data_IF_124056690413
#
_entry.id   IF_124056690413
#
_cell.length_a   1.000
_cell.length_b   1.000
_cell.length_c   1.000
_cell.angle_alpha   90.00
_cell.angle_beta   90.00
_cell.angle_gamma   90.00
#
_symmetry.space_group_name_H-M   'P 1'
#
loop_
_entity.id
_entity.type
_entity.pdbx_description
1 polymer ?
#
# COMPACT_ATOMS: atom_id res chain seq x y z
N UNK A 1 -10.19 10.09 4.91
CA UNK A 1 -8.57 10.37 4.38
C UNK A 1 -7.67 8.89 3.76
N UNK A 2 -8.20 7.41 3.52
CA UNK A 2 -7.13 7.05 3.11
C UNK A 2 -6.72 7.27 1.53
N UNK A 3 -7.40 8.84 0.77
CA UNK A 3 -6.85 8.73 -0.50
C UNK A 3 -5.64 9.55 -0.92
N UNK A 4 -5.07 10.39 0.65
CA UNK A 4 -3.92 11.15 0.72
C UNK A 4 -2.82 10.77 1.72
N UNK A 5 -1.55 10.88 1.33
CA UNK A 5 -0.85 10.26 2.76
C UNK A 5 -0.64 11.99 3.34
N UNK A 6 -0.96 13.14 2.54
CA UNK A 6 -0.25 14.25 3.36
C UNK A 6 -1.12 14.75 4.57
N UNK A 7 -0.30 15.70 5.12
CA UNK A 7 -0.27 16.20 6.63
C UNK A 7 -1.70 17.11 6.98
N UNK A 8 -1.48 18.00 5.75
CA UNK A 8 -2.38 19.23 5.63
C UNK A 8 -2.77 19.29 4.20
N UNK A 9 -2.92 20.56 3.98
CA UNK A 9 -3.05 21.67 2.69
C UNK A 9 -3.84 23.04 3.05
N UNK A 10 -3.69 23.62 1.63
CA UNK A 10 -4.43 25.34 1.80
C UNK A 10 -3.25 26.09 1.93
N UNK A 11 -2.40 25.34 1.62
CA UNK A 11 -0.82 26.67 1.85
C UNK A 11 -0.44 27.10 0.65
N UNK A 12 0.36 28.82 0.34
CA UNK A 12 0.58 29.06 -0.73
C UNK A 12 2.00 28.24 -1.51
N UNK A 13 1.53 28.61 -2.83
CA UNK A 13 2.63 27.45 -2.99
C UNK A 13 4.08 27.92 -2.74
N UNK A 14 4.81 27.11 -3.06
CA UNK A 14 5.95 26.76 -2.54
C UNK A 14 7.30 27.62 -3.17
N UNK A 15 6.74 28.01 -4.51
CA UNK A 15 7.77 29.53 -5.20
C UNK A 15 7.25 30.52 -4.19
N UNK A 16 6.17 30.71 -3.94
CA UNK A 16 5.74 31.79 -3.07
C UNK A 16 6.37 32.14 -2.15
N UNK A 17 6.26 31.01 -1.13
CA UNK A 17 6.87 30.62 -0.17
C UNK A 17 7.91 31.19 0.40
N UNK A 18 9.26 30.32 -1.28
CA UNK A 18 10.43 30.65 -1.34
C UNK A 18 10.94 32.35 -1.33
N UNK A 19 10.34 32.81 -1.75
CA UNK A 19 10.38 34.78 -2.47
C UNK A 19 9.74 34.67 -1.75
N UNK A 20 9.03 34.47 -0.59
CA UNK A 20 9.20 35.79 0.55
C UNK A 20 10.16 35.14 1.70
N UNK A 21 10.45 34.18 1.79
CA UNK A 21 11.57 33.62 2.70
C UNK A 21 12.72 34.26 2.78
N UNK A 22 13.29 34.29 1.28
CA UNK A 22 14.73 34.43 0.39
C UNK A 22 14.28 35.49 -0.58
N UNK A 23 14.28 37.01 0.15
CA UNK A 23 14.37 38.63 -0.95
C UNK A 23 15.15 38.36 -2.02
N UNK A 24 16.93 37.43 -1.99
CA UNK A 24 17.48 37.66 -2.46
C UNK A 24 17.49 37.00 -3.64
N UNK A 25 16.27 36.11 -4.23
CA UNK A 25 16.31 35.30 -4.92
C UNK A 25 14.92 36.09 -6.08
N UNK A 26 15.63 36.36 -7.25
CA UNK A 26 14.31 36.82 -8.23
C UNK A 26 13.76 35.82 -8.77
N UNK A 27 12.25 36.03 -9.04
CA UNK A 27 11.12 35.13 -9.35
C UNK A 27 11.67 34.40 -10.60
N UNK A 28 12.56 34.96 -11.65
CA UNK A 28 12.49 34.56 -12.78
C UNK A 28 14.24 33.26 -12.51
N UNK A 29 14.83 33.20 -11.76
CA UNK A 29 15.71 32.24 -11.27
C UNK A 29 15.18 31.44 -10.41
N UNK A 30 14.02 31.56 -10.04
CA UNK A 30 13.69 30.43 -9.15
C UNK A 30 13.67 29.00 -9.65
N UNK A 31 13.99 27.91 -9.10
CA UNK A 31 13.74 26.58 -9.52
C UNK A 31 13.87 26.00 -7.90
N UNK A 32 13.33 24.88 -7.97
CA UNK A 32 13.36 23.58 -6.63
C UNK A 32 14.69 23.11 -6.25
N UNK A 33 15.10 22.98 -7.42
CA UNK A 33 16.69 22.27 -7.05
C UNK A 33 17.69 23.46 -6.90
N UNK A 34 17.47 24.58 -7.23
CA UNK A 34 18.35 25.75 -6.69
C UNK A 34 18.37 26.20 -5.98
N UNK A 35 17.32 25.66 -5.09
CA UNK A 35 17.54 26.11 -3.22
C UNK A 35 18.67 25.01 -2.76
N UNK A 36 19.36 25.33 -1.80
CA UNK A 36 20.29 24.32 -0.60
C UNK A 36 19.17 23.51 -0.21
N UNK A 37 19.55 22.74 0.31
CA UNK A 37 18.61 20.82 1.45
C UNK A 37 18.03 22.17 2.28
N UNK A 38 19.28 23.49 3.08
CA UNK A 38 18.56 24.48 4.49
C UNK A 38 17.66 24.75 4.19
N UNK A 39 17.75 25.76 2.48
CA UNK A 39 16.38 26.48 2.09
C UNK A 39 15.11 25.97 2.27
N UNK A 40 15.47 24.51 0.96
CA UNK A 40 13.95 23.48 0.91
C UNK A 40 13.63 23.14 1.93
N UNK A 41 14.17 23.04 3.24
CA UNK A 41 13.65 22.49 4.46
C UNK A 41 12.80 23.49 5.00
N UNK A 42 13.46 24.69 4.90
CA UNK A 42 12.80 26.16 5.58
C UNK A 42 11.35 26.42 5.07
N UNK A 43 11.31 26.26 3.81
CA UNK A 43 10.26 26.33 2.55
C UNK A 43 8.99 25.34 3.04
N UNK A 44 9.76 23.91 3.37
CA UNK A 44 8.42 23.00 3.78
C UNK A 44 8.08 23.19 5.01
N UNK A 45 8.57 23.19 5.92
CA UNK A 45 8.50 24.00 7.14
C UNK A 45 6.89 24.84 7.54
N UNK A 46 7.66 26.20 6.73
CA UNK A 46 7.04 27.00 6.17
C UNK A 46 5.76 27.01 5.56
N UNK A 47 5.79 26.11 4.64
CA UNK A 47 4.47 25.47 3.90
C UNK A 47 3.52 24.86 4.86
N UNK A 48 3.70 23.99 5.85
CA UNK A 48 3.27 23.13 6.80
C UNK A 48 2.73 23.95 7.67
N UNK A 49 3.52 24.82 8.26
CA UNK A 49 2.82 26.00 9.01
C UNK A 49 1.55 26.82 8.89
N UNK A 50 1.79 27.03 6.96
CA UNK A 50 0.21 27.93 6.21
C UNK A 50 -0.69 26.87 5.77
N UNK A 51 -0.61 25.83 6.56
CA UNK A 51 -1.82 24.83 6.23
C UNK A 51 -2.93 25.16 6.41
N UNK A 52 -4.35 25.50 5.82
CA UNK A 52 -5.72 25.77 6.50
C UNK A 52 -6.36 24.59 7.08
N UNK A 53 -5.99 23.43 6.32
CA UNK A 53 -6.73 22.55 7.09
C UNK A 53 -5.54 21.47 7.43
N UNK A 54 -5.77 20.42 8.30
CA UNK A 54 -4.98 19.71 8.78
C UNK A 54 -5.65 18.51 8.96
N UNK A 55 -4.68 17.18 8.16
CA UNK A 55 -5.72 15.53 8.27
C UNK A 55 -4.91 14.80 9.83
N UNK A 56 -6.53 14.89 10.36
CA UNK A 56 -6.06 14.16 11.73
C UNK A 56 -6.20 12.68 11.67
N UNK A 57 -5.61 11.61 11.01
CA UNK A 57 -5.57 10.42 10.79
C UNK A 57 -6.01 9.39 11.65
N UNK A 58 -5.47 9.82 13.16
CA UNK A 58 -6.12 8.89 14.28
C UNK A 58 -7.40 8.98 14.31
N UNK A 59 -8.00 10.36 14.02
CA UNK A 59 -9.38 10.19 14.46
C UNK A 59 -10.32 10.31 12.84
N UNK A 60 -9.58 9.87 11.95
CA UNK A 60 -10.24 9.71 10.68
C UNK A 60 -10.35 11.12 10.27
N UNK A 61 -10.03 11.94 10.80
CA UNK A 61 -11.14 13.54 10.47
C UNK A 61 -10.44 14.78 9.93
N UNK A 62 -10.49 16.14 9.68
CA UNK A 62 -9.92 17.02 8.75
C UNK A 62 -10.25 18.25 9.46
N UNK A 63 -9.32 18.66 9.88
CA UNK A 63 -9.79 20.02 11.33
C UNK A 63 -8.94 21.34 10.74
N UNK A 64 -10.07 22.45 10.72
CA UNK A 64 -9.49 23.68 9.99
C UNK A 64 -7.67 24.30 11.17
N UNK A 65 -6.76 25.01 11.14
CA UNK A 65 -5.76 25.08 11.21
C UNK A 65 -6.28 26.23 12.41
N UNK A 66 -7.27 26.93 12.31
CA UNK A 66 -7.84 27.93 13.43
C UNK A 66 -9.18 26.85 13.89
N UNK A 67 -9.09 25.77 14.01
CA UNK A 67 -10.02 25.20 14.99
C UNK A 67 -10.37 25.19 16.54
N UNK A 68 -11.61 26.06 16.74
CA UNK A 68 -11.49 26.32 18.16
C UNK A 68 -11.38 25.38 19.40
N UNK A 69 -11.59 23.99 18.89
CA UNK A 69 -11.34 22.36 19.59
C UNK A 69 -12.35 22.38 20.78
N UNK A 70 -13.54 23.51 21.17
CA UNK A 70 -14.55 23.14 21.96
C UNK A 70 -15.52 24.07 20.85
N UNK A 71 -16.94 23.73 20.99
CA UNK A 71 -17.98 23.95 20.80
C UNK A 71 -18.93 24.25 21.96
N UNK A 72 -19.83 25.29 22.14
CA UNK A 72 -20.88 25.12 22.67
C UNK A 72 -22.05 24.05 22.30
N UNK A 73 -22.64 22.98 23.58
CA UNK A 73 -23.52 22.70 22.44
C UNK A 73 -24.63 22.22 23.30
N UNK A 74 -25.89 22.62 22.78
CA UNK A 74 -27.11 22.28 24.13
C UNK A 74 -27.44 21.31 24.33
N UNK A 75 -28.24 20.99 25.60
CA UNK A 75 -28.57 19.83 25.58
C UNK A 75 -29.29 19.03 24.99
N UNK A 76 -28.92 17.57 24.80
CA UNK A 76 -29.95 16.52 24.02
C UNK A 76 -29.32 16.97 22.36
N UNK A 77 -28.74 17.91 22.31
CA UNK A 77 -28.25 18.19 20.52
C UNK A 77 -26.84 17.44 20.69
N UNK A 78 -26.43 16.97 19.02
CA UNK A 78 -25.03 16.28 18.77
C UNK A 78 -24.25 17.44 18.28
N UNK A 79 -22.94 17.24 19.06
CA UNK A 79 -21.89 18.56 18.38
C UNK A 79 -21.70 18.66 17.30
N UNK A 80 -21.88 19.72 16.71
CA UNK A 80 -21.50 20.15 15.26
C UNK A 80 -20.22 20.63 15.59
N UNK A 81 -19.32 20.56 14.32
CA UNK A 81 -17.92 20.85 14.05
C UNK A 81 -18.05 22.47 13.90
N UNK A 82 -17.02 23.18 14.49
CA UNK A 82 -16.62 24.68 14.93
C UNK A 82 -16.86 25.64 13.67
N UNK A 83 -17.07 27.27 13.71
CA UNK A 83 -17.40 27.58 12.77
C UNK A 83 -15.99 27.22 11.42
N UNK A 84 -14.81 27.50 12.16
CA UNK A 84 -13.76 27.14 11.24
C UNK A 84 -13.90 26.38 10.64
N UNK A 85 -13.99 25.47 11.09
CA UNK A 85 -14.32 23.86 10.64
C UNK A 85 -15.55 23.69 9.58
N UNK A 86 -16.34 24.21 10.14
CA UNK A 86 -17.58 23.94 9.18
C UNK A 86 -17.08 25.00 7.43
N UNK A 87 -16.81 25.76 7.99
CA UNK A 87 -16.18 27.04 6.58
C UNK A 87 -15.08 26.59 5.66
N UNK A 88 -14.11 25.21 6.25
CA UNK A 88 -13.41 24.78 5.33
C UNK A 88 -13.93 24.08 3.71
N UNK A 89 -15.53 23.80 4.31
CA UNK A 89 -16.42 23.13 2.78
C UNK A 89 -16.67 24.52 1.93
N UNK A 90 -16.70 25.39 2.44
CA UNK A 90 -16.81 26.98 1.35
C UNK A 90 -15.23 27.46 0.81
N UNK A 91 -14.09 26.69 1.46
CA UNK A 91 -13.01 27.10 1.07
C UNK A 91 -12.71 26.23 -0.27
N UNK A 92 -12.93 27.09 -1.59
CA UNK A 92 -12.43 26.53 -3.38
C UNK A 92 -11.24 25.46 -3.20
N UNK A 93 -10.01 25.86 -2.64
CA UNK A 93 -8.47 24.75 -2.45
C UNK A 93 -9.35 23.71 -1.78
N UNK A 94 -9.88 23.55 -1.05
CA UNK A 94 -10.65 22.62 0.06
C UNK A 94 -11.64 21.47 -0.95
N UNK A 95 -12.43 22.32 -1.57
CA UNK A 95 -13.32 21.41 -2.47
C UNK A 95 -12.79 21.03 -4.02
N UNK A 96 -12.10 21.73 -4.33
CA UNK A 96 -10.75 20.74 -5.67
C UNK A 96 -10.10 19.93 -5.19
N UNK A 97 -10.17 19.58 -4.30
CA UNK A 97 -8.63 18.46 -3.38
C UNK A 97 -10.14 17.74 -3.04
N UNK A 98 -11.13 17.50 -2.72
CA UNK A 98 -12.39 16.95 -2.27
C UNK A 98 -13.02 15.85 -3.25
N UNK A 99 -12.85 16.99 -4.76
CA UNK A 99 -13.60 16.52 -5.50
C UNK A 99 -12.31 15.88 -7.12
N UNK A 100 -11.14 16.16 -6.62
CA UNK A 100 -9.84 14.99 -7.02
C UNK A 100 -10.40 13.86 -7.21
N UNK A 101 -9.96 13.31 -8.66
CA UNK A 101 -10.69 11.59 -8.52
C UNK A 101 -9.02 10.82 -7.99
N UNK A 102 -9.38 9.61 -7.66
CA UNK A 102 -8.19 8.85 -7.68
C UNK A 102 -7.20 8.58 -8.62
N UNK A 103 -6.00 8.67 -9.43
CA UNK A 103 -5.40 8.24 -10.08
C UNK A 103 -5.40 6.95 -10.18
N UNK A 104 -5.42 6.63 -11.58
CA UNK A 104 -5.13 5.40 -12.03
C UNK A 104 -3.93 4.28 -11.63
N UNK A 105 -3.99 2.91 -11.01
CA UNK A 105 -2.44 2.60 -10.20
C UNK A 105 -1.28 2.56 -11.30
N UNK A 106 -1.17 2.54 -12.53
CA UNK A 106 0.19 3.07 -13.32
C UNK A 106 0.31 4.42 -13.55
N UNK A 107 -0.31 5.23 -12.64
CA UNK A 107 0.10 6.48 -12.58
C UNK A 107 0.57 6.92 -11.40
N UNK A 108 0.61 5.97 -10.11
CA UNK A 108 1.32 6.36 -9.04
C UNK A 108 2.50 6.67 -8.89
N UNK A 109 3.18 5.83 -9.79
CA UNK A 109 4.56 5.55 -10.13
C UNK A 109 4.97 7.32 -10.36
N UNK A 110 4.26 8.50 -10.60
CA UNK A 110 4.32 9.85 -11.05
C UNK A 110 4.55 10.85 -9.92
N UNK A 111 3.54 9.93 -8.64
CA UNK A 111 3.16 10.94 -7.26
C UNK A 111 4.82 11.47 -6.47
N UNK A 112 5.10 12.38 -6.37
CA UNK A 112 6.09 12.89 -5.97
C UNK A 112 6.30 12.49 -4.54
N UNK A 113 7.79 11.91 -3.97
CA UNK A 113 8.38 11.04 -2.95
C UNK A 113 7.74 11.60 -1.76
N UNK A 114 7.78 13.34 -1.85
CA UNK A 114 7.52 14.26 -0.78
C UNK A 114 6.04 13.98 -0.31
N UNK A 115 5.03 13.54 -1.33
CA UNK A 115 4.08 13.34 -0.77
C UNK A 115 3.03 11.88 -0.50
N UNK A 116 4.12 11.12 -0.53
CA UNK A 116 4.11 9.77 -0.10
C UNK A 116 4.62 9.56 1.46
N UNK A 117 3.64 9.09 2.22
CA UNK A 117 4.37 8.35 3.56
C UNK A 117 5.32 7.49 3.46
N UNK A 118 6.82 7.83 4.14
CA UNK A 118 7.64 6.61 3.70
C UNK A 118 7.56 5.48 4.90
N UNK A 119 6.88 6.33 6.16
CA UNK A 119 6.62 5.32 7.56
C UNK A 119 5.10 4.33 7.19
N UNK A 120 4.70 4.71 6.33
CA UNK A 120 3.46 3.72 5.62
C UNK A 120 4.15 2.68 4.73
N UNK A 121 4.76 3.00 3.67
CA UNK A 121 5.69 1.91 3.06
C UNK A 121 6.30 0.82 4.12
N UNK A 122 7.03 1.39 5.18
CA UNK A 122 7.61 0.41 5.64
C UNK A 122 7.26 -0.52 6.80
N UNK A 123 6.10 0.27 7.28
CA UNK A 123 4.94 -0.47 8.14
C UNK A 123 3.94 -1.45 7.60
N UNK A 124 3.73 -1.51 6.11
CA UNK A 124 2.91 -2.47 4.75
C UNK A 124 4.47 -3.77 4.84
N UNK A 125 5.52 -3.36 4.73
CA UNK A 125 6.63 -4.03 4.43
C UNK A 125 6.59 -4.86 5.91
N UNK A 126 6.88 -4.43 6.86
CA UNK A 126 7.26 -5.44 8.09
C UNK A 126 6.21 -5.71 8.86
N UNK A 127 4.88 -5.76 8.64
CA UNK A 127 3.36 -6.10 8.71
C UNK A 127 3.02 -7.14 8.13
N UNK A 128 3.22 -7.36 6.83
CA UNK A 128 2.87 -8.17 5.94
C UNK A 128 4.28 -9.26 5.42
N UNK A 129 5.20 -8.94 6.03
CA UNK A 129 6.27 -9.66 5.56
C UNK A 129 7.01 -9.34 4.50
N UNK A 130 6.15 -8.87 3.58
CA UNK A 130 6.60 -8.46 2.40
C UNK A 130 8.22 -7.96 2.37
N UNK A 131 8.56 -7.50 2.79
CA UNK A 131 9.93 -6.30 3.25
C UNK A 131 11.03 -7.36 2.65
N UNK A 132 11.07 -8.35 2.52
CA UNK A 132 12.25 -9.18 2.21
C UNK A 132 12.15 -9.95 0.89
N UNK A 133 11.15 -9.96 0.27
CA UNK A 133 10.70 -10.27 -1.29
C UNK A 133 10.43 -8.65 -1.72
N UNK A 134 10.42 -7.25 -1.61
CA UNK A 134 11.04 -6.24 -2.10
C UNK A 134 11.88 -5.69 -1.76
N UNK A 135 12.69 -5.21 -0.61
CA UNK A 135 13.90 -4.85 -0.43
C UNK A 135 15.19 -6.08 -0.33
N UNK A 136 14.93 -7.04 0.20
CA UNK A 136 15.95 -7.71 -0.35
C UNK A 136 16.22 -8.96 -1.45
N UNK A 137 15.23 -8.77 -2.24
CA UNK A 137 15.01 -8.51 -4.00
C UNK A 137 15.94 -8.17 -4.85
N UNK A 138 17.43 -8.74 -5.33
CA UNK A 138 18.30 -7.91 -5.96
C UNK A 138 18.01 -7.77 -7.35
N UNK A 139 16.83 -8.35 -8.06
CA UNK A 139 16.39 -8.56 -8.64
C UNK A 139 16.52 -10.20 -10.05
N UNK A 140 18.05 -10.54 -9.20
CA UNK A 140 18.45 -11.71 -9.77
C UNK A 140 17.50 -13.02 -9.57
N UNK A 141 16.82 -12.83 -8.50
CA UNK A 141 15.76 -13.94 -8.18
C UNK A 141 14.29 -14.02 -8.89
N UNK A 142 13.52 -15.06 -9.12
CA UNK A 142 12.44 -15.23 -9.76
C UNK A 142 11.34 -14.76 -8.99
N UNK A 143 11.18 -14.51 -7.64
CA UNK A 143 10.56 -14.70 -6.50
C UNK A 143 9.30 -13.38 -6.55
N UNK A 144 9.94 -12.31 -6.83
CA UNK A 144 8.88 -11.27 -6.61
C UNK A 144 8.35 -10.84 -8.12
N UNK A 145 8.76 -11.46 -8.93
CA UNK A 145 8.37 -11.74 -10.78
C UNK A 145 7.25 -12.28 -10.75
N UNK A 146 7.37 -13.86 -10.38
CA UNK A 146 6.60 -14.91 -9.96
C UNK A 146 5.10 -14.32 -9.24
N UNK A 147 5.53 -13.95 -8.12
CA UNK A 147 4.34 -13.80 -6.99
C UNK A 147 3.93 -12.15 -7.74
N UNK A 148 4.62 -11.63 -8.68
CA UNK A 148 3.47 -10.46 -9.48
C UNK A 148 2.51 -11.48 -10.72
N UNK A 149 3.31 -12.02 -11.09
CA UNK A 149 3.00 -12.58 -12.48
C UNK A 149 1.79 -13.81 -12.07
N UNK A 150 1.73 -14.04 -10.42
CA UNK A 150 0.83 -15.09 -10.30
C UNK A 150 -0.45 -14.00 -9.59
N UNK A 151 -0.27 -13.27 -9.07
CA UNK A 151 -1.08 -12.60 -8.53
C UNK A 151 -2.11 -11.88 -9.75
N UNK A 152 -1.21 -11.02 -10.93
CA UNK A 152 -2.02 -10.28 -12.28
C UNK A 152 -2.44 -11.61 -13.10
N UNK A 153 -2.89 -12.96 -12.98
CA UNK A 153 -3.43 -13.94 -13.28
C UNK A 153 -2.41 -14.70 -14.96
N UNK A 154 -1.06 -14.12 -14.96
CA UNK A 154 0.15 -14.36 -16.20
C UNK A 154 -0.26 -15.93 -16.46
N UNK A 155 0.37 -16.64 -15.11
CA UNK A 155 0.35 -18.06 -15.07
C UNK A 155 -1.03 -18.60 -15.14
N UNK A 156 -2.23 -18.36 -14.97
CA UNK A 156 -3.46 -19.28 -15.49
C UNK A 156 -3.47 -20.56 -15.75
N UNK A 157 -3.37 -20.38 -16.98
CA UNK A 157 -2.71 -21.83 -18.10
C UNK A 157 -2.45 -22.89 -17.25
N UNK A 158 -1.27 -22.72 -16.42
CA UNK A 158 0.10 -23.35 -15.89
C UNK A 158 -0.70 -23.87 -14.42
N UNK A 159 -2.01 -24.63 -14.43
CA UNK A 159 -2.83 -24.60 -13.29
C UNK A 159 -1.88 -25.78 -12.42
N UNK A 160 -1.39 -26.95 -13.23
CA UNK A 160 -0.56 -27.61 -12.06
C UNK A 160 0.54 -26.95 -11.30
N UNK A 161 1.62 -25.92 -12.08
CA UNK A 161 2.02 -25.56 -11.22
C UNK A 161 1.70 -24.75 -10.29
N UNK A 162 0.68 -23.88 -10.85
CA UNK A 162 0.19 -23.36 -9.39
C UNK A 162 -0.19 -23.92 -8.27
N UNK A 163 -1.11 -25.26 -8.55
CA UNK A 163 -1.26 -26.02 -8.00
C UNK A 163 -0.37 -26.67 -6.54
N UNK A 164 0.65 -27.28 -7.39
CA UNK A 164 2.09 -27.69 -6.74
C UNK A 164 2.98 -26.59 -5.92
N UNK A 165 2.60 -24.73 -6.17
CA UNK A 165 2.69 -24.11 -5.42
C UNK A 165 1.89 -23.91 -4.07
N UNK A 166 0.61 -24.24 -4.23
CA UNK A 166 -0.35 -23.86 -3.51
C UNK A 166 -0.34 -24.92 -1.99
N UNK A 167 -0.32 -26.47 -2.68
CA UNK A 167 -0.34 -27.30 -1.56
C UNK A 167 1.34 -27.20 -1.16
N UNK A 168 2.29 -26.67 -1.60
CA UNK A 168 3.53 -26.60 -0.68
C UNK A 168 3.25 -25.49 0.22
N UNK A 169 2.91 -24.39 -0.13
CA UNK A 169 2.16 -23.13 0.88
C UNK A 169 1.54 -24.00 1.84
N UNK A 170 0.51 -24.49 1.88
CA UNK A 170 -0.46 -24.81 2.51
C UNK A 170 -0.62 -25.86 3.60
N UNK A 171 1.03 -26.85 2.66
CA UNK A 171 1.42 -28.08 3.92
C UNK A 171 2.33 -27.24 4.99
N UNK A 172 3.03 -26.15 4.58
CA UNK A 172 4.25 -25.72 5.18
C UNK A 172 3.88 -24.85 6.40
N UNK A 173 2.22 -23.96 6.24
CA UNK A 173 1.22 -23.90 7.01
C UNK A 173 0.81 -24.32 8.07
N UNK A 174 0.65 -25.56 7.67
CA UNK A 174 -0.51 -26.59 8.66
C UNK A 174 1.12 -26.93 9.82
N UNK A 175 1.89 -27.35 9.21
CA UNK A 175 3.01 -27.74 10.07
C UNK A 175 3.60 -27.18 10.90
N UNK A 176 4.22 -25.71 10.18
CA UNK A 176 3.98 -24.61 11.72
C UNK A 176 3.27 -24.65 12.75
N UNK A 177 1.54 -24.76 12.20
CA UNK A 177 0.74 -24.53 13.01
C UNK A 177 0.32 -25.73 13.99
N UNK A 178 0.90 -26.70 13.82
CA UNK A 178 0.74 -28.22 14.17
C UNK A 178 -0.25 -29.22 14.08
N UNK A 179 -0.48 -28.50 13.01
CA UNK A 179 -1.84 -29.34 12.28
C UNK A 179 -1.84 -30.51 11.55
N UNK A 180 -2.40 -31.59 11.72
CA UNK A 180 -2.38 -32.36 10.53
C UNK A 180 -2.85 -32.68 9.16
N UNK A 181 -2.04 -32.74 8.03
CA UNK A 181 -1.65 -32.97 7.08
C UNK A 181 -2.92 -33.48 6.37
N UNK A 182 -3.72 -34.43 6.67
CA UNK A 182 -5.05 -35.11 6.89
C UNK A 182 -6.17 -34.43 6.12
N UNK A 183 -7.11 -34.56 5.13
CA UNK A 183 -7.96 -33.62 4.55
C UNK A 183 -7.18 -32.18 4.22
N UNK A 184 -6.02 -32.21 2.93
CA UNK A 184 -5.63 -31.49 2.71
C UNK A 184 -6.35 -30.84 1.41
N UNK A 185 -6.73 -29.60 0.87
CA UNK A 185 -7.60 -29.51 -0.31
C UNK A 185 -5.93 -29.45 -1.42
N UNK A 186 -6.49 -30.14 -2.58
CA UNK A 186 -5.36 -29.90 -4.18
C UNK A 186 -6.28 -29.48 -4.84
N UNK A 187 -5.46 -28.63 -5.89
CA UNK A 187 -6.00 -28.00 -6.51
C UNK A 187 -6.58 -29.13 -7.79
N UNK A 188 -7.78 -28.60 -8.80
CA UNK A 188 -8.29 -29.78 -9.41
C UNK A 188 -7.34 -30.15 -10.91
N UNK A 189 -6.77 -29.15 -11.29
CA UNK A 189 -5.41 -29.32 -12.06
C UNK A 189 -4.31 -30.22 -11.23
N UNK A 190 -4.02 -30.14 -10.16
CA UNK A 190 -2.75 -31.21 -9.92
C UNK A 190 -3.27 -32.61 -9.23
N UNK A 191 -4.60 -32.31 -8.64
CA UNK A 191 -5.57 -33.32 -8.57
C UNK A 191 -5.20 -34.47 -9.99
N UNK A 192 -6.04 -33.48 -10.45
CA UNK A 192 -5.58 -34.95 -11.99
C UNK A 192 -4.30 -35.48 -12.46
N UNK A 193 -3.17 -34.40 -12.42
CA UNK A 193 -1.93 -34.35 -12.90
C UNK A 193 -1.75 -36.18 -12.06
N UNK A 194 -1.50 -35.60 -10.80
CA UNK A 194 -1.35 -36.69 -10.17
C UNK A 194 -2.45 -38.00 -10.08
N UNK A 195 -3.22 -38.17 -10.49
CA UNK A 195 -4.27 -39.10 -10.99
C UNK A 195 -3.28 -39.98 -12.19
N UNK A 196 -3.13 -38.92 -13.42
CA UNK A 196 -2.25 -39.31 -14.49
C UNK A 196 -1.04 -40.14 -14.25
N UNK A 197 -0.36 -39.52 -13.25
CA UNK A 197 1.20 -39.78 -12.85
C UNK A 197 1.43 -40.80 -12.33
N UNK A 198 0.45 -41.86 -11.21
CA UNK A 198 -0.34 -42.41 -10.31
C UNK A 198 -0.68 -43.78 -11.52
N UNK A 199 -1.36 -43.33 -12.06
CA UNK A 199 -1.41 -44.53 -13.66
C UNK A 199 -0.87 -44.85 -14.51
N UNK A 200 0.05 -44.15 -14.70
CA UNK A 200 1.32 -44.60 -16.01
C UNK A 200 2.61 -45.26 -14.55
N UNK A 201 2.46 -44.60 -13.62
CA UNK A 201 3.78 -45.34 -12.39
C UNK A 201 3.50 -44.60 -10.99
N UNK A 202 3.01 -46.15 -10.61
CA UNK A 202 3.09 -45.85 -9.19
C UNK A 202 4.05 -45.28 -8.31
N UNK A 203 5.48 -45.61 -9.08
CA UNK A 203 7.15 -45.59 -8.24
C UNK A 203 6.79 -44.06 -8.78
N UNK A 204 7.21 -43.46 -9.93
CA UNK A 204 6.95 -41.93 -10.33
C UNK A 204 6.44 -41.36 -9.22
N UNK A 205 5.04 -41.60 -9.18
CA UNK A 205 4.14 -40.79 -8.28
C UNK A 205 4.50 -40.98 -6.78
N UNK A 206 5.29 -42.12 -5.92
CA UNK A 206 6.00 -41.77 -5.30
C UNK A 206 6.94 -40.95 -4.63
N UNK A 207 7.80 -40.98 -5.76
CA UNK A 207 8.85 -40.07 -5.95
C UNK A 207 8.33 -38.33 -5.89
N UNK A 208 7.48 -38.06 -6.94
CA UNK A 208 6.82 -36.75 -6.96
C UNK A 208 5.72 -36.30 -5.60
N UNK A 209 5.17 -37.17 -5.10
CA UNK A 209 4.36 -37.37 -4.04
C UNK A 209 5.68 -36.79 -2.92
N UNK A 210 6.61 -37.13 -2.69
CA UNK A 210 7.88 -36.75 -1.59
C UNK A 210 8.53 -35.71 -1.83
N UNK A 211 8.88 -35.42 -2.85
CA UNK A 211 9.29 -33.83 -2.67
C UNK A 211 7.86 -32.34 -3.29
N UNK A 212 6.60 -32.61 -3.58
CA UNK A 212 6.06 -32.04 -4.05
C UNK A 212 4.59 -31.91 -3.22
N UNK A 213 4.30 -33.17 -2.48
CA UNK A 213 3.07 -33.83 -1.84
C UNK A 213 1.79 -34.09 -3.17
N UNK A 214 0.91 -34.27 -2.61
CA UNK A 214 -0.24 -34.59 -3.15
C UNK A 214 -0.96 -35.52 -2.02
N UNK A 215 -2.34 -35.80 -2.80
CA UNK A 215 -3.04 -36.99 -2.43
C UNK A 215 -2.33 -38.25 -1.92
N UNK A 216 -2.55 -39.43 -0.62
CA UNK A 216 -1.85 -40.58 -0.87
C UNK A 216 -2.27 -41.35 -1.91
N UNK A 217 -1.58 -42.57 -2.38
CA UNK A 217 -1.98 -43.63 -3.15
C UNK A 217 -3.34 -44.26 -3.36
N UNK A 218 -3.92 -44.26 -2.09
CA UNK A 218 -5.05 -44.71 -1.43
C UNK A 218 -6.25 -43.86 -1.49
N UNK A 219 -5.96 -42.77 -1.97
CA UNK A 219 -7.01 -41.60 -1.32
C UNK A 219 -6.89 -40.70 -3.24
N UNK A 220 -6.26 -41.26 -4.38
CA UNK A 220 -6.38 -41.70 -5.96
C UNK A 220 -6.92 -42.33 -6.88
N UNK A 221 -7.23 -43.58 -5.82
CA UNK A 221 -7.63 -44.41 -6.80
C UNK A 221 -9.23 -44.67 -6.02
#
# INVERSE_FOLDING_TARGET
LSRSSTMGGGAPSRKKIALSLFPCISPDDYSWPSLSKVQQRMVLRREELSFRWQNRRNLGAVFSSGCEEKVFVRDGTEAQPCSSCRDLRKLHTFQVVLNRQIPDEANFKFVPKSFRCPELGRIYLKHEGVRKLIEEDDGRTPWLRFAKGAADGVYKSQGVVLGMVEAMVTKTERLLKGKSLKNMHYSGALDTFCSMLASISTRAYKTFHNSFGGRGLRSIR
#
